data_IF_122620616245
#
_entry.id   IF_122620616245
#
_cell.length_a   1.000
_cell.length_b   1.000
_cell.length_c   1.000
_cell.angle_alpha   90.00
_cell.angle_beta   90.00
_cell.angle_gamma   90.00
#
_symmetry.space_group_name_H-M   'P 1'
#
loop_
_entity.id
_entity.type
_entity.pdbx_description
1 polymer ?
#
# COMPACT_ATOMS: atom_id res chain seq x y z
N UNK A 1 -0.37 21.63 8.84
CA UNK A 1 -0.29 21.47 7.19
C UNK A 1 -1.48 20.84 6.80
N UNK A 2 -1.87 21.12 5.86
CA UNK A 2 -3.19 20.96 5.15
C UNK A 2 -3.01 19.63 4.18
N UNK A 3 -3.03 18.79 4.21
CA UNK A 3 -2.95 17.80 3.33
C UNK A 3 -4.42 16.93 2.79
N UNK A 4 -4.72 16.41 1.35
CA UNK A 4 -5.93 15.50 0.77
C UNK A 4 -5.48 14.05 1.02
N UNK A 5 -5.79 13.26 1.90
CA UNK A 5 -5.71 11.80 1.52
C UNK A 5 -6.59 10.64 1.21
N UNK A 6 -6.61 10.31 0.15
CA UNK A 6 -7.76 9.59 -0.10
C UNK A 6 -6.80 8.26 -1.14
N UNK A 7 -7.84 7.45 -1.65
CA UNK A 7 -7.38 6.09 -2.39
C UNK A 7 -7.58 6.55 -3.91
N UNK A 8 -6.86 5.93 -4.97
CA UNK A 8 -7.07 6.82 -6.26
C UNK A 8 -6.42 4.83 -6.59
N UNK A 9 -6.56 4.75 -8.08
CA UNK A 9 -6.16 3.73 -8.74
C UNK A 9 -4.62 3.43 -8.90
N UNK A 10 -3.96 2.53 -8.47
CA UNK A 10 -2.66 2.21 -8.79
C UNK A 10 -1.96 1.71 -10.11
N UNK A 11 -1.34 2.96 -10.75
CA UNK A 11 -0.93 2.53 -12.03
C UNK A 11 -0.25 1.16 -12.57
N UNK A 12 0.51 0.32 -11.25
CA UNK A 12 0.98 -0.73 -11.48
C UNK A 12 0.19 -1.96 -11.47
N UNK A 13 -0.79 -2.36 -10.43
CA UNK A 13 -1.68 -3.33 -9.90
C UNK A 13 -2.66 -2.93 -10.74
N UNK A 14 -3.77 -2.02 -10.24
CA UNK A 14 -4.86 -1.64 -10.92
C UNK A 14 -5.49 -1.68 -9.67
N UNK A 15 -5.00 -1.92 -8.66
CA UNK A 15 -5.58 -2.25 -7.24
C UNK A 15 -6.34 -0.60 -6.80
N UNK A 16 -6.42 -0.35 -5.61
CA UNK A 16 -6.34 0.55 -4.79
C UNK A 16 -4.71 1.17 -4.12
N UNK A 17 -4.70 2.05 -4.23
CA UNK A 17 -3.35 2.76 -3.85
C UNK A 17 -3.92 4.39 -3.14
N UNK A 18 -2.78 4.37 -1.89
CA UNK A 18 -2.89 5.49 -0.94
C UNK A 18 -2.41 6.92 -1.55
N UNK A 19 -3.04 8.11 -1.77
CA UNK A 19 -2.30 9.32 -1.94
C UNK A 19 -2.01 10.22 -0.69
N UNK A 20 -1.27 10.73 -0.48
CA UNK A 20 -0.77 11.98 0.03
C UNK A 20 -0.49 13.22 -0.47
N UNK A 21 -1.83 14.09 -0.74
CA UNK A 21 -1.09 15.11 -1.33
C UNK A 21 -1.24 16.78 -0.49
N UNK A 22 0.12 17.08 -0.38
CA UNK A 22 0.21 18.50 0.40
C UNK A 22 0.49 19.59 -0.70
N UNK A 23 -1.26 19.80 -1.58
CA UNK A 23 -1.57 20.77 -2.07
C UNK A 23 -1.03 22.33 -2.38
N UNK A 24 -0.41 22.42 -0.53
CA UNK A 24 -0.06 24.06 -0.84
C UNK A 24 1.76 24.04 -1.25
N UNK A 25 1.88 22.69 -0.94
CA UNK A 25 3.36 22.65 -1.31
C UNK A 25 4.02 22.18 -2.76
N UNK A 26 3.14 21.28 -2.99
CA UNK A 26 2.91 20.77 -4.65
C UNK A 26 3.77 19.05 -3.82
N UNK A 27 3.97 18.60 -3.13
CA UNK A 27 4.77 17.53 -2.44
C UNK A 27 3.64 16.55 -2.50
N UNK A 28 3.71 15.15 -2.75
CA UNK A 28 2.60 14.20 -3.50
C UNK A 28 3.16 12.96 -2.87
N UNK A 29 2.60 11.89 -2.19
CA UNK A 29 2.90 10.47 -2.02
C UNK A 29 2.15 9.09 -2.37
N UNK A 30 2.78 8.61 -2.80
CA UNK A 30 1.55 7.69 -3.64
C UNK A 30 2.15 6.50 -2.92
N UNK A 31 1.39 5.51 -2.73
CA UNK A 31 1.84 4.09 -1.61
C UNK A 31 0.97 3.03 -1.96
N UNK A 32 1.13 1.93 -2.39
CA UNK A 32 -0.02 0.54 -3.00
C UNK A 32 0.42 -0.28 -1.97
N UNK A 33 -0.45 -0.17 -1.05
CA UNK A 33 -0.53 -1.72 0.07
C UNK A 33 -0.40 -2.84 -0.50
N UNK A 34 -0.57 -2.76 -1.52
CA UNK A 34 -0.94 -4.21 -2.43
C UNK A 34 0.48 -5.04 -3.24
N UNK A 35 1.03 -4.57 -4.35
CA UNK A 35 2.14 -4.34 -5.58
C UNK A 35 3.44 -3.57 -4.99
N UNK A 36 3.44 -2.72 -3.49
CA UNK A 36 4.45 -2.18 -3.40
C UNK A 36 5.24 -0.79 -4.07
N UNK A 37 4.13 -0.48 -5.13
CA UNK A 37 4.31 0.80 -5.89
C UNK A 37 4.51 2.09 -4.70
N UNK A 38 5.93 2.02 -4.70
CA UNK A 38 5.47 4.06 -4.27
C UNK A 38 5.91 5.05 -4.87
N UNK A 39 5.72 6.01 -4.91
CA UNK A 39 5.70 7.42 -5.72
C UNK A 39 5.86 8.55 -4.36
N UNK A 40 7.05 9.19 -4.53
CA UNK A 40 7.02 10.72 -3.55
C UNK A 40 8.13 11.79 -4.40
N UNK A 41 7.16 12.70 -4.28
CA UNK A 41 7.56 14.61 -4.64
C UNK A 41 7.49 14.92 -3.66
N UNK A 42 9.19 15.13 -3.38
CA UNK A 42 9.18 16.09 -2.47
C UNK A 42 9.51 17.35 -2.78
N UNK A 43 9.63 18.45 -2.31
CA UNK A 43 10.10 20.05 -2.53
C UNK A 43 12.01 19.69 -1.58
N UNK A 44 12.43 19.96 -2.23
CA UNK A 44 13.93 20.64 -1.79
C UNK A 44 14.58 22.31 -1.44
N UNK A 45 14.14 22.55 -2.54
CA UNK A 45 14.30 24.24 -2.52
C UNK A 45 12.90 24.71 -3.48
N UNK A 46 13.36 26.45 -2.76
CA UNK A 46 12.17 26.98 -3.19
C UNK A 46 11.40 26.97 -4.49
N UNK A 47 12.42 26.16 -5.89
CA UNK A 47 11.45 26.16 -7.05
C UNK A 47 12.01 24.37 -7.44
N UNK A 48 12.27 23.69 -6.22
CA UNK A 48 13.27 22.18 -6.96
C UNK A 48 12.29 21.18 -5.99
N UNK A 49 11.88 19.85 -6.69
CA UNK A 49 11.63 18.45 -6.49
C UNK A 49 12.45 17.68 -6.52
N UNK A 50 12.20 17.01 -5.62
CA UNK A 50 12.96 15.24 -5.60
C UNK A 50 12.06 14.33 -5.75
N UNK A 51 12.14 13.65 -7.14
CA UNK A 51 11.05 12.50 -7.50
C UNK A 51 11.67 11.01 -7.19
N UNK A 52 10.64 10.37 -6.46
CA UNK A 52 11.60 8.75 -6.48
C UNK A 52 10.30 7.91 -6.52
N UNK A 53 10.43 7.38 -7.73
CA UNK A 53 9.79 6.08 -7.87
C UNK A 53 9.89 4.70 -8.12
N UNK A 54 9.28 3.84 -7.53
CA UNK A 54 9.76 2.67 -7.19
C UNK A 54 8.17 1.37 -7.92
N UNK A 55 8.24 0.66 -8.60
CA UNK A 55 7.53 -0.26 -9.16
C UNK A 55 6.55 -0.92 -8.15
N UNK A 56 7.76 -1.65 -7.05
CA UNK A 56 7.19 -2.38 -6.00
C UNK A 56 7.19 -3.81 -6.74
N UNK A 57 7.91 -4.81 -6.11
CA UNK A 57 7.57 -6.58 -5.80
C UNK A 57 7.29 -6.89 -5.33
N UNK A 58 6.37 -6.66 -4.49
CA UNK A 58 5.51 -6.86 -3.48
C UNK A 58 5.50 -6.34 -1.89
N UNK A 59 4.61 -7.30 -1.01
CA UNK A 59 4.86 -6.10 0.06
C UNK A 59 4.36 -7.50 1.43
N UNK A 60 5.35 -6.95 2.47
CA UNK A 60 5.04 -7.76 3.76
C UNK A 60 4.22 -6.81 4.78
N UNK A 61 3.52 -7.60 5.01
CA UNK A 61 2.58 -7.34 6.58
C UNK A 61 3.20 -7.91 7.76
N UNK A 62 3.61 -7.38 8.75
CA UNK A 62 4.15 -7.92 9.98
C UNK A 62 3.00 -7.54 11.24
N UNK A 63 1.68 -8.18 11.68
CA UNK A 63 1.49 -7.35 12.87
C UNK A 63 1.57 -8.28 14.06
N UNK A 64 2.09 -7.34 15.61
CA UNK A 64 1.92 -8.01 16.39
C UNK A 64 0.90 -8.54 17.07
N UNK A 65 1.28 -9.11 18.10
CA UNK A 65 -0.20 -9.38 19.35
C UNK A 65 -0.60 -8.57 19.54
N UNK A 66 0.60 -6.95 20.05
CA UNK A 66 -0.46 -6.10 20.61
C UNK A 66 -1.60 -4.86 19.65
N UNK A 67 -1.13 -5.64 18.59
CA UNK A 67 -2.08 -5.21 17.39
C UNK A 67 -1.38 -4.32 16.17
N UNK A 68 -0.13 -3.83 16.73
CA UNK A 68 0.74 -3.12 15.92
C UNK A 68 1.26 -4.03 14.70
N UNK A 69 0.47 -3.35 13.65
CA UNK A 69 0.38 -3.89 12.21
C UNK A 69 2.14 -3.08 11.26
N UNK A 70 3.26 -3.21 10.66
CA UNK A 70 4.19 -3.09 10.25
C UNK A 70 4.46 -3.35 8.82
N UNK A 71 4.08 -2.43 7.59
CA UNK A 71 4.18 -2.56 6.38
C UNK A 71 5.75 -2.55 5.37
N UNK A 72 6.08 -3.36 5.20
CA UNK A 72 7.37 -3.45 4.57
C UNK A 72 6.99 -3.38 2.91
N UNK A 73 7.95 -2.24 2.16
CA UNK A 73 6.96 -2.25 0.83
C UNK A 73 8.63 -2.61 -0.13
N UNK A 74 8.52 -4.08 -0.87
CA UNK A 74 9.79 -4.36 -1.23
C UNK A 74 10.11 -4.08 -2.74
N UNK A 75 10.90 -3.41 -2.85
CA UNK A 75 11.56 -2.52 -3.75
C UNK A 75 12.72 -2.99 -4.64
N UNK A 76 12.37 -4.83 -4.60
CA UNK A 76 13.56 -5.30 -5.69
C UNK A 76 13.01 -6.98 -5.35
N UNK A 77 13.25 -7.64 -6.57
CA UNK A 77 13.01 -8.80 -6.78
C UNK A 77 13.28 -9.77 -5.45
N UNK A 78 12.13 -10.57 -4.87
CA UNK A 78 12.14 -10.98 -3.61
C UNK A 78 12.90 -12.63 -3.90
N UNK A 79 14.26 -12.45 -3.17
CA UNK A 79 14.80 -13.74 -3.13
C UNK A 79 15.07 -14.56 -2.79
N UNK A 80 15.65 -16.09 -2.41
CA UNK A 80 15.33 -16.74 -1.17
C UNK A 80 15.43 -16.71 0.23
N UNK A 81 16.62 -15.55 0.49
CA UNK A 81 17.34 -15.07 1.01
C UNK A 81 16.13 -14.01 2.04
N UNK A 82 15.83 -13.15 1.45
CA UNK A 82 14.69 -12.27 1.93
C UNK A 82 13.76 -12.97 1.77
N UNK A 83 12.90 -14.02 1.56
CA UNK A 83 11.71 -14.77 2.42
C UNK A 83 12.58 -15.32 3.56
N UNK A 84 13.37 -15.77 3.70
CA UNK A 84 14.67 -16.48 4.94
C UNK A 84 14.25 -15.15 5.95
N UNK A 85 14.74 -14.31 5.31
CA UNK A 85 14.61 -13.13 6.51
C UNK A 85 12.94 -13.00 7.17
N UNK A 86 12.14 -13.15 6.58
CA UNK A 86 10.66 -12.38 6.65
C UNK A 86 10.09 -13.47 7.17
N UNK A 87 10.72 -14.66 6.79
CA UNK A 87 10.04 -15.96 7.83
C UNK A 87 10.17 -16.00 8.95
N UNK A 88 11.52 -15.77 9.05
CA UNK A 88 12.23 -15.70 10.45
C UNK A 88 11.84 -14.74 11.53
N UNK A 89 11.64 -13.33 11.04
CA UNK A 89 10.63 -12.42 11.86
C UNK A 89 9.12 -13.06 12.13
N UNK A 90 8.64 -13.60 11.07
CA UNK A 90 7.30 -14.67 11.63
C UNK A 90 7.30 -15.46 12.97
N UNK A 91 8.74 -15.84 12.97
CA UNK A 91 9.08 -17.08 14.07
C UNK A 91 8.79 -16.48 15.79
N UNK A 92 9.39 -14.95 15.44
CA UNK A 92 9.22 -14.02 16.95
C UNK A 92 7.66 -14.74 18.08
N UNK A 93 8.27 -14.93 19.17
CA UNK A 93 6.88 -14.97 20.21
C UNK A 93 5.85 -13.84 19.97
N UNK A 94 6.28 -12.35 19.72
CA UNK A 94 5.36 -11.80 19.69
C UNK A 94 3.86 -11.11 18.49
N UNK A 95 4.71 -12.03 17.52
CA UNK A 95 4.29 -11.94 16.20
C UNK A 95 2.24 -12.85 15.88
N UNK A 96 2.02 -11.94 15.91
CA UNK A 96 0.40 -12.53 15.49
C UNK A 96 0.61 -12.82 13.48
N UNK A 97 0.90 -14.31 13.43
CA UNK A 97 1.03 -15.24 12.65
C UNK A 97 -0.16 -15.19 11.36
N UNK A 98 -1.45 -15.08 12.19
CA UNK A 98 -2.47 -15.22 11.58
C UNK A 98 -2.92 -14.09 10.36
N UNK A 99 -2.61 -12.81 11.52
CA UNK A 99 -2.77 -11.34 10.31
C UNK A 99 -1.49 -11.52 9.55
N UNK A 100 -0.35 -11.92 9.47
CA UNK A 100 0.58 -11.63 8.76
C UNK A 100 0.84 -12.42 7.45
N UNK A 101 1.88 -11.59 5.96
CA UNK A 101 1.40 -11.97 5.26
C UNK A 101 2.28 -11.44 4.02
N UNK A 102 2.85 -12.09 3.28
CA UNK A 102 4.42 -11.56 2.15
C UNK A 102 3.33 -12.32 0.66
N UNK A 103 2.91 -11.32 0.24
CA UNK A 103 3.03 -11.12 -1.33
C UNK A 103 3.84 -10.65 -2.12
N UNK A 104 4.37 -11.83 -3.35
CA UNK A 104 4.77 -11.19 -4.33
C UNK A 104 4.02 -10.16 -5.36
N UNK A 105 4.68 -9.33 -6.13
CA UNK A 105 3.93 -9.31 -7.73
C UNK A 105 4.72 -8.97 -8.98
N UNK A 106 4.60 -9.86 -10.05
CA UNK A 106 5.36 -10.35 -10.79
C UNK A 106 4.60 -10.29 -12.57
N UNK A 107 5.32 -10.20 -13.38
CA UNK A 107 4.71 -10.00 -14.35
C UNK A 107 2.69 -9.79 -14.31
N UNK A 108 2.41 -9.24 -13.69
CA UNK A 108 1.16 -8.71 -13.49
C UNK A 108 0.00 -9.64 -12.47
N UNK A 109 0.78 -10.16 -11.57
CA UNK A 109 0.34 -11.42 -10.94
C UNK A 109 0.87 -11.04 -9.44
N UNK A 110 -0.24 -11.70 -8.88
CA UNK A 110 -0.36 -11.68 -7.43
C UNK A 110 0.51 -12.94 -7.19
N UNK A 111 1.51 -13.42 -6.16
CA UNK A 111 1.75 -14.53 -4.85
C UNK A 111 1.98 -14.80 -3.92
N UNK A 112 0.98 -15.23 -3.12
CA UNK A 112 0.76 -15.34 -1.99
C UNK A 112 2.28 -16.41 -1.54
N UNK A 113 3.09 -16.02 -0.85
CA UNK A 113 4.22 -16.43 -0.38
C UNK A 113 3.93 -17.27 0.96
N UNK A 114 3.22 -16.73 1.67
CA UNK A 114 2.77 -17.07 3.28
C UNK A 114 1.93 -16.22 3.82
N UNK A 115 1.13 -16.64 4.56
CA UNK A 115 0.10 -15.75 5.14
C UNK A 115 -1.72 -15.76 4.31
N UNK A 116 -2.39 -14.82 4.65
CA UNK A 116 -3.79 -14.70 4.18
C UNK A 116 -4.04 -13.16 3.83
N UNK A 117 -3.61 -12.52 2.79
CA UNK A 117 -4.01 -11.05 2.90
C UNK A 117 -5.75 -10.88 3.06
N UNK A 118 -6.14 -9.57 3.36
CA UNK A 118 -7.55 -8.76 4.13
C UNK A 118 -7.81 -9.58 2.46
N UNK A 119 -9.23 -9.38 2.44
CA UNK A 119 -10.33 -9.44 1.24
C UNK A 119 -10.37 -8.68 0.70
N UNK A 120 -9.88 -7.45 0.98
CA UNK A 120 -9.79 -6.06 -0.17
C UNK A 120 -8.55 -6.02 -0.48
N UNK A 121 -7.65 -6.89 -0.07
CA UNK A 121 -6.34 -7.28 -0.97
C UNK A 121 -6.56 -7.40 -2.80
N UNK A 122 -7.66 -8.14 -3.07
CA UNK A 122 -7.65 -8.39 -4.29
C UNK A 122 -8.73 -7.93 -5.08
N UNK A 123 -9.57 -6.67 -4.67
CA UNK A 123 -10.40 -6.02 -5.32
C UNK A 123 -9.78 -5.59 -6.51
N UNK A 124 -10.40 -4.88 -7.27
CA UNK A 124 -10.24 -3.86 -8.37
C UNK A 124 -10.62 -2.62 -8.22
N UNK A 125 -9.41 -1.56 -8.43
CA UNK A 125 -10.23 -0.27 -7.82
C UNK A 125 -11.53 0.32 -7.67
N UNK A 126 -12.16 -0.44 -9.29
CA UNK A 126 -13.71 0.12 -9.46
C UNK A 126 -14.41 -0.63 -8.31
N UNK A 127 -14.35 -2.21 -7.68
CA UNK A 127 -14.74 -2.88 -6.67
C UNK A 127 -14.73 -2.34 -5.09
N UNK A 128 -13.07 -2.00 -5.32
CA UNK A 128 -12.77 -1.17 -3.73
C UNK A 128 -13.66 0.12 -3.66
N UNK A 129 -14.11 1.20 -4.54
CA UNK A 129 -14.65 2.17 -4.52
C UNK A 129 -16.14 2.38 -4.42
N UNK A 130 -16.58 0.85 -5.07
CA UNK A 130 -18.32 0.34 -5.03
C UNK A 130 -18.13 -0.62 -3.51
N UNK A 131 -17.82 -0.56 -3.26
CA UNK A 131 -17.29 -0.97 -1.46
C UNK A 131 -17.53 0.29 -0.60
N UNK A 132 -16.64 1.07 -0.92
CA UNK A 132 -16.12 2.35 0.19
C UNK A 132 -17.69 3.36 -0.06
N UNK A 133 -18.03 3.37 -1.28
CA UNK A 133 -19.44 4.05 -1.07
C UNK A 133 -20.68 3.51 -0.06
N UNK A 134 -20.38 1.46 -0.35
CA UNK A 134 -21.62 1.17 -0.07
C UNK A 134 -21.47 1.35 1.70
N UNK A 135 -20.23 1.34 2.35
CA UNK A 135 -19.89 1.43 3.74
C UNK A 135 -19.47 3.20 4.07
N UNK A 136 -19.79 4.09 3.56
CA UNK A 136 -19.12 5.53 4.50
C UNK A 136 -20.39 6.82 3.48
N UNK A 137 -21.23 6.28 2.38
CA UNK A 137 -21.75 6.99 1.52
C UNK A 137 -20.91 7.63 0.67
N UNK A 138 -21.80 8.20 -0.37
CA UNK A 138 -21.35 9.31 -1.72
C UNK A 138 -21.40 10.54 -1.01
N UNK A 139 -20.49 11.61 -0.85
CA UNK A 139 -20.22 12.93 -0.57
C UNK A 139 -20.79 13.77 -1.91
N UNK A 140 -22.49 14.45 -1.51
CA UNK A 140 -22.54 14.94 -2.96
C UNK A 140 -21.59 16.18 -3.37
N UNK A 141 -20.56 16.16 -3.92
CA UNK A 141 -19.60 17.23 -3.82
C UNK A 141 -18.15 16.74 -3.99
N UNK A 142 -17.80 15.76 -3.49
CA UNK A 142 -16.59 15.09 -3.45
C UNK A 142 -16.38 13.62 -3.99
N UNK A 143 -17.10 13.20 -5.17
CA UNK A 143 -17.05 11.97 -5.80
C UNK A 143 -15.43 11.35 -6.15
N UNK A 144 -15.01 12.22 -6.50
CA UNK A 144 -13.27 11.49 -6.33
C UNK A 144 -12.82 11.50 -4.55
N UNK A 145 -13.04 11.37 -3.85
CA UNK A 145 -12.44 11.28 -2.46
C UNK A 145 -13.06 9.80 -1.96
N UNK A 146 -11.90 8.35 -2.06
CA UNK A 146 -12.37 7.49 -1.59
C UNK A 146 -11.68 7.31 -0.48
N UNK A 147 -12.77 6.73 0.87
CA UNK A 147 -11.90 6.53 1.42
C UNK A 147 -10.77 5.38 1.45
N UNK A 148 -10.02 5.35 2.96
CA UNK A 148 -8.97 4.73 2.69
C UNK A 148 -8.75 3.51 3.88
N UNK A 149 -8.48 1.86 3.39
CA UNK A 149 -8.80 1.39 4.06
C UNK A 149 -7.10 -0.06 3.95
N UNK A 150 -7.17 -0.03 4.50
CA UNK A 150 -5.75 -1.37 4.60
C UNK A 150 -6.00 -2.51 4.62
#
# INVERSE_FOLDING_TARGET
MASLMYAQQCIHCGRSAFVDNYYKTGAKYIKCYRCGYSYSKKVTKTDSFEVKEFLGYGVYNLVKKTGHGEFTFIQSPITDQLKEEFYLELLKDDVDKENCYLVSYESGSFYVLFGTPTENFYLTFDQYKEKMEEKYGVDNGNEWFIAIEH
#
